data_IF_952881152234
#
_entry.id   IF_952881152234
#
_cell.length_a   1.000
_cell.length_b   1.000
_cell.length_c   1.000
_cell.angle_alpha   90.00
_cell.angle_beta   90.00
_cell.angle_gamma   90.00
#
_symmetry.space_group_name_H-M   'P 1'
#
loop_
_entity.id
_entity.type
_entity.pdbx_description
1 polymer ?
#
# COMPACT_ATOMS: atom_id res chain seq x y z
N UNK A 1 -1.14 27.03 23.68
CA UNK A 1 -1.28 26.10 22.76
C UNK A 1 -0.78 26.02 21.67
N UNK A 2 0.40 26.37 20.56
CA UNK A 2 1.16 26.56 19.25
C UNK A 2 2.54 25.94 19.77
N UNK A 3 2.89 26.05 20.65
CA UNK A 3 4.39 25.01 20.85
C UNK A 3 4.12 23.30 21.49
N UNK A 4 3.26 23.02 21.72
CA UNK A 4 3.10 21.39 21.51
C UNK A 4 2.67 20.76 20.52
N UNK A 5 1.84 21.34 19.31
CA UNK A 5 1.63 20.61 17.85
C UNK A 5 3.13 20.82 17.63
N UNK A 6 3.91 21.67 17.59
CA UNK A 6 5.44 22.02 16.67
C UNK A 6 5.95 20.46 16.91
N UNK A 7 6.57 20.12 18.13
CA UNK A 7 7.30 19.65 18.75
C UNK A 7 6.89 18.21 18.44
N UNK A 8 5.44 17.90 18.75
CA UNK A 8 4.94 16.55 18.28
C UNK A 8 5.07 16.35 16.86
N UNK A 9 4.62 17.02 15.99
CA UNK A 9 5.04 17.18 14.27
C UNK A 9 6.44 16.64 13.98
N UNK A 10 7.59 17.46 14.97
CA UNK A 10 8.98 17.23 14.51
C UNK A 10 9.30 15.50 14.68
N UNK A 11 9.44 14.88 16.06
CA UNK A 11 9.01 13.56 16.73
C UNK A 11 8.72 12.31 15.48
N UNK A 12 7.15 13.10 15.42
CA UNK A 12 6.19 12.05 14.38
C UNK A 12 7.47 12.16 12.85
N UNK A 13 8.08 13.37 12.31
CA UNK A 13 8.46 13.66 11.49
C UNK A 13 10.01 12.76 11.12
N UNK A 14 10.72 12.82 12.00
CA UNK A 14 11.96 12.31 12.46
C UNK A 14 11.56 10.38 12.28
N UNK A 15 10.54 9.78 13.38
CA UNK A 15 9.83 8.72 13.13
C UNK A 15 9.78 7.88 11.87
N UNK A 16 9.18 9.14 11.12
CA UNK A 16 8.86 8.56 9.54
C UNK A 16 9.89 9.01 8.50
N UNK A 17 10.90 9.58 8.98
CA UNK A 17 11.82 9.44 8.00
C UNK A 17 13.16 8.62 8.38
N UNK A 18 12.89 8.13 9.53
CA UNK A 18 13.96 7.02 10.03
C UNK A 18 13.14 5.61 9.14
N UNK A 19 11.84 5.55 9.25
CA UNK A 19 10.87 4.63 8.97
C UNK A 19 11.47 4.14 7.16
N UNK A 20 11.15 5.50 6.63
CA UNK A 20 11.28 5.56 5.00
C UNK A 20 12.62 5.18 5.08
N UNK A 21 13.80 5.39 5.30
CA UNK A 21 15.11 5.00 4.82
C UNK A 21 15.57 4.24 4.99
N UNK A 22 15.19 3.13 6.21
CA UNK A 22 14.95 1.98 6.29
C UNK A 22 14.27 1.11 5.34
N UNK A 23 13.17 1.67 4.56
CA UNK A 23 12.45 1.00 3.67
C UNK A 23 13.08 1.12 2.40
N UNK A 24 13.77 2.02 2.15
CA UNK A 24 14.64 2.23 1.06
C UNK A 24 15.38 1.17 1.18
N UNK A 25 16.40 0.93 2.36
CA UNK A 25 17.37 -0.19 2.45
C UNK A 25 17.25 -0.74 1.71
N UNK A 26 15.93 -1.54 2.88
CA UNK A 26 15.70 -2.68 2.80
C UNK A 26 15.39 -3.33 1.47
N UNK A 27 14.36 -2.51 1.03
CA UNK A 27 13.98 -2.93 -0.67
C UNK A 27 15.31 -2.73 -1.59
N UNK A 28 16.30 -1.91 -1.68
CA UNK A 28 17.57 -1.90 -2.35
C UNK A 28 18.35 -2.90 -1.80
N UNK A 29 18.84 -3.83 -0.58
CA UNK A 29 19.39 -4.99 -0.43
C UNK A 29 18.59 -6.46 -0.83
N UNK A 30 17.20 -6.25 -0.60
CA UNK A 30 16.36 -7.53 -1.65
C UNK A 30 16.67 -7.42 -3.00
N UNK A 31 16.54 -5.88 -3.45
CA UNK A 31 17.18 -6.23 -4.78
C UNK A 31 18.05 -6.44 -5.44
N UNK A 32 19.17 -5.76 -4.92
CA UNK A 32 20.32 -5.89 -5.25
C UNK A 32 21.26 -6.85 -4.99
N UNK A 33 21.18 -7.60 -3.46
CA UNK A 33 21.49 -8.01 -2.90
C UNK A 33 22.07 -9.65 -4.47
N UNK A 34 20.71 -10.08 -4.08
CA UNK A 34 20.34 -11.01 -5.03
C UNK A 34 21.05 -11.06 -6.48
N UNK A 35 20.77 -9.72 -6.82
CA UNK A 35 21.04 -9.43 -8.44
C UNK A 35 22.93 -9.18 -8.51
N UNK A 36 23.46 -9.02 -7.53
CA UNK A 36 25.09 -9.36 -7.47
C UNK A 36 25.63 -7.78 -8.51
N UNK A 37 24.83 -6.93 -8.40
CA UNK A 37 24.88 -6.04 -9.32
C UNK A 37 23.71 -4.51 -9.00
N UNK A 38 24.63 -3.55 -9.25
CA UNK A 38 23.88 -2.17 -9.20
C UNK A 38 23.65 -1.48 -10.32
N UNK A 39 23.77 -2.37 -11.24
CA UNK A 39 23.35 -1.81 -12.90
C UNK A 39 22.19 -2.60 -13.09
N UNK A 40 21.15 -2.97 -12.03
CA UNK A 40 19.52 -3.23 -12.43
C UNK A 40 19.19 -2.15 -12.26
N UNK A 41 18.76 -1.09 -13.59
CA UNK A 41 18.14 0.17 -13.96
C UNK A 41 16.68 -0.35 -13.39
N UNK A 42 15.99 -0.74 -13.52
CA UNK A 42 14.60 -1.38 -13.28
C UNK A 42 14.31 -1.14 -12.29
N UNK A 43 15.42 -1.93 -10.76
CA UNK A 43 15.08 -1.53 -9.54
C UNK A 43 15.26 -0.42 -9.48
N UNK A 44 16.46 0.81 -9.99
CA UNK A 44 16.58 2.11 -9.73
C UNK A 44 14.82 2.84 -9.86
N UNK A 45 14.43 2.94 -10.93
CA UNK A 45 13.21 3.36 -11.63
C UNK A 45 12.38 2.96 -10.48
N UNK A 46 12.29 1.65 -9.88
CA UNK A 46 11.12 1.22 -9.73
C UNK A 46 11.21 1.34 -7.54
N UNK A 47 12.29 1.84 -6.99
CA UNK A 47 12.90 2.39 -6.11
C UNK A 47 12.13 4.32 -6.84
N UNK A 48 12.62 4.44 -7.01
CA UNK A 48 11.90 5.87 -7.87
C UNK A 48 10.95 6.41 -7.54
N UNK A 49 10.04 4.95 -8.30
CA UNK A 49 8.40 5.56 -8.56
C UNK A 49 7.96 5.16 -7.03
N UNK A 50 8.39 4.42 -6.60
CA UNK A 50 8.15 4.03 -5.06
C UNK A 50 7.95 5.14 -4.26
N UNK A 51 9.38 5.51 -3.88
CA UNK A 51 9.47 6.56 -2.94
C UNK A 51 9.14 8.05 -3.00
N UNK A 52 9.22 8.54 -4.41
CA UNK A 52 8.82 9.82 -5.18
C UNK A 52 7.69 10.52 -4.65
N UNK A 53 6.33 9.35 -5.25
CA UNK A 53 4.91 10.01 -4.37
C UNK A 53 4.81 9.67 -2.82
N UNK A 54 5.65 8.91 -2.55
CA UNK A 54 5.46 8.89 -0.58
C UNK A 54 5.87 10.20 -0.13
N UNK A 55 7.31 10.58 -0.75
CA UNK A 55 7.48 12.01 -0.05
C UNK A 55 6.38 13.34 -0.25
N UNK A 56 6.15 13.11 -1.93
CA UNK A 56 5.09 14.08 -2.01
C UNK A 56 3.51 14.11 -0.73
N UNK A 57 3.10 12.70 -0.56
CA UNK A 57 2.06 12.60 0.87
C UNK A 57 2.30 12.71 1.97
N UNK A 58 3.50 12.36 1.98
CA UNK A 58 4.38 12.45 3.44
C UNK A 58 4.41 14.27 3.78
N UNK A 59 4.69 14.96 2.72
CA UNK A 59 4.87 16.45 3.02
C UNK A 59 3.31 17.15 3.42
N UNK A 60 2.57 16.41 2.26
CA UNK A 60 0.78 16.74 2.22
C UNK A 60 0.21 16.59 3.56
N UNK A 61 0.14 15.22 4.16
CA UNK A 61 -0.32 14.64 5.58
C UNK A 61 0.23 15.84 6.61
N UNK A 62 1.66 15.75 6.82
CA UNK A 62 2.51 16.99 7.57
C UNK A 62 2.03 18.38 7.60
N UNK A 63 1.14 18.59 6.92
CA UNK A 63 0.09 19.55 6.44
C UNK A 63 -0.74 19.80 6.59
N UNK A 64 -1.41 19.32 6.36
CA UNK A 64 -3.14 19.21 6.18
C UNK A 64 -3.83 17.95 6.96
N UNK A 65 -3.28 17.10 7.37
CA UNK A 65 -3.58 16.29 8.37
C UNK A 65 -2.41 15.16 9.22
N UNK A 66 -2.07 15.69 9.98
CA UNK A 66 -1.37 14.58 10.68
C UNK A 66 -1.50 13.84 11.74
N UNK A 67 -3.15 13.73 12.32
CA UNK A 67 -3.14 12.78 12.98
C UNK A 67 -3.60 11.29 12.10
N UNK A 68 -4.02 11.85 10.58
CA UNK A 68 -3.90 10.28 9.60
C UNK A 68 -2.48 9.96 9.33
N UNK A 69 -1.56 10.69 9.27
CA UNK A 69 -0.18 10.16 9.35
C UNK A 69 -0.01 9.52 10.82
N UNK A 70 -0.47 10.29 11.69
CA UNK A 70 -0.10 9.25 13.25
C UNK A 70 -0.28 7.97 13.20
N UNK A 71 -1.96 7.73 12.50
CA UNK A 71 -2.77 6.91 12.56
C UNK A 71 -2.04 5.99 11.42
N UNK A 72 -1.15 5.85 10.43
CA UNK A 72 -1.00 4.85 9.83
C UNK A 72 0.27 4.78 9.96
N UNK A 73 1.25 5.30 10.87
CA UNK A 73 2.38 4.88 11.86
C UNK A 73 1.98 3.87 12.93
N UNK A 74 0.95 3.87 12.88
CA UNK A 74 0.35 2.22 13.92
C UNK A 74 0.34 0.95 12.85
N UNK A 75 0.98 0.11 13.49
CA UNK A 75 1.42 -1.49 12.52
C UNK A 75 0.98 -2.54 13.23
N UNK A 76 0.55 -2.51 14.35
CA UNK A 76 0.16 -3.47 15.36
C UNK A 76 -1.20 -4.02 15.23
N UNK A 77 -1.30 -5.05 14.60
CA UNK A 77 -2.71 -5.57 14.45
C UNK A 77 -2.82 -5.98 15.70
N UNK A 78 -4.67 -6.26 16.04
CA UNK A 78 -4.70 -6.35 17.49
C UNK A 78 -5.47 -7.82 17.27
N UNK A 79 -6.36 -8.33 16.46
CA UNK A 79 -7.03 -9.05 16.14
C UNK A 79 -6.00 -10.29 15.03
N UNK A 80 -6.31 -11.49 15.65
CA UNK A 80 -5.62 -12.37 15.23
C UNK A 80 -5.64 -13.18 13.80
N UNK A 81 -6.91 -12.73 12.84
CA UNK A 81 -7.08 -12.97 11.89
C UNK A 81 -6.45 -11.73 11.07
N UNK A 82 -6.05 -10.90 11.35
CA UNK A 82 -5.46 -9.98 11.18
C UNK A 82 -3.82 -9.62 10.81
N UNK A 83 -3.45 -10.47 12.17
CA UNK A 83 -2.10 -10.88 12.49
C UNK A 83 -1.37 -11.66 11.42
N UNK A 84 -2.78 -12.81 11.19
CA UNK A 84 -2.59 -13.66 10.07
C UNK A 84 -1.83 -13.01 8.91
N UNK A 85 -3.05 -11.73 8.39
CA UNK A 85 -2.53 -11.35 6.96
C UNK A 85 -1.72 -10.58 6.74
N UNK A 86 -1.40 -9.64 7.94
CA UNK A 86 0.16 -9.23 7.92
C UNK A 86 1.28 -10.11 7.50
N UNK A 87 1.57 -11.79 8.43
CA UNK A 87 2.25 -12.20 8.08
C UNK A 87 2.32 -12.98 6.68
N UNK A 88 1.53 -13.47 6.18
CA UNK A 88 1.36 -14.04 5.13
C UNK A 88 1.70 -12.86 4.13
N UNK A 89 1.21 -11.87 4.41
CA UNK A 89 1.34 -10.55 3.42
C UNK A 89 3.18 -10.38 3.37
N UNK A 90 3.83 -10.42 4.15
CA UNK A 90 5.17 -10.06 4.55
C UNK A 90 5.90 -11.18 3.56
N UNK A 91 5.90 -12.78 3.89
CA UNK A 91 5.57 -13.54 3.68
C UNK A 91 6.45 -13.27 1.77
N UNK A 92 5.00 -13.20 0.97
CA UNK A 92 4.89 -12.74 0.06
C UNK A 92 5.78 -11.76 -0.92
N UNK A 93 5.40 -10.91 -0.17
CA UNK A 93 6.24 -9.72 -0.61
C UNK A 93 7.46 -9.93 -0.70
N UNK A 94 8.22 -10.37 0.45
CA UNK A 94 9.23 -10.87 0.22
C UNK A 94 9.95 -12.07 -0.63
N UNK A 95 9.17 -12.98 -0.96
CA UNK A 95 9.45 -13.66 -2.13
C UNK A 95 9.44 -12.82 -3.46
N UNK A 96 8.46 -12.03 -3.52
CA UNK A 96 7.72 -11.75 -5.16
C UNK A 96 9.17 -9.87 -5.06
N UNK A 97 9.47 -10.00 -4.54
CA UNK A 97 10.57 -8.69 -4.41
C UNK A 97 12.47 -9.52 -4.15
N UNK A 98 12.34 -10.56 -3.65
CA UNK A 98 13.78 -11.20 -3.82
C UNK A 98 13.74 -12.15 -4.82
N UNK A 99 12.82 -12.48 -5.91
CA UNK A 99 12.96 -13.32 -7.01
C UNK A 99 13.58 -12.20 -8.33
N UNK A 100 13.05 -11.18 -8.40
CA UNK A 100 13.36 -10.40 -9.55
C UNK A 100 14.82 -9.82 -9.22
N UNK A 101 15.43 -9.71 -8.43
CA UNK A 101 17.65 -9.41 -8.13
C UNK A 101 17.83 -11.19 -8.66
N UNK A 102 17.35 -12.13 -8.58
CA UNK A 102 17.76 -13.48 -8.80
C UNK A 102 17.35 -13.28 -10.57
N UNK A 103 16.45 -13.30 -11.01
CA UNK A 103 15.57 -13.09 -12.25
C UNK A 103 16.74 -12.14 -13.28
N UNK A 104 17.19 -11.00 -12.77
CA UNK A 104 18.13 -10.37 -13.57
C UNK A 104 19.66 -10.87 -13.41
N UNK A 105 20.21 -11.56 -12.32
CA UNK A 105 21.34 -12.34 -12.61
C UNK A 105 21.45 -13.05 -13.35
N UNK A 106 20.43 -14.12 -13.44
CA UNK A 106 20.54 -15.66 -14.06
C UNK A 106 19.76 -15.15 -15.21
N UNK A 107 18.94 -14.02 -15.60
CA UNK A 107 18.83 -13.49 -16.76
C UNK A 107 17.49 -14.41 -17.08
N UNK A 108 16.28 -14.82 -16.21
CA UNK A 108 15.31 -16.09 -16.71
C UNK A 108 13.98 -15.76 -17.56
N UNK A 109 13.79 -14.33 -17.05
CA UNK A 109 12.42 -13.04 -18.06
C UNK A 109 13.26 -12.73 -18.77
N UNK A 110 12.92 -12.44 -20.15
CA UNK A 110 12.57 -11.04 -20.80
C UNK A 110 11.46 -10.21 -21.55
N UNK A 111 11.39 -9.45 -20.72
CA UNK A 111 10.38 -8.64 -20.07
C UNK A 111 10.52 -7.33 -21.46
N UNK A 112 9.41 -7.26 -22.11
CA UNK A 112 9.75 -6.02 -22.86
C UNK A 112 9.60 -4.71 -22.44
N UNK A 113 10.65 -3.54 -23.00
CA UNK A 113 10.81 -2.67 -22.04
C UNK A 113 9.41 -2.00 -22.49
N UNK A 114 8.59 -2.11 -23.40
CA UNK A 114 7.30 -1.41 -23.48
C UNK A 114 6.16 -1.65 -22.41
N UNK A 115 6.40 -3.12 -21.79
CA UNK A 115 5.85 -3.63 -20.69
C UNK A 115 6.18 -3.10 -19.55
N UNK A 116 7.30 -2.91 -18.99
CA UNK A 116 8.10 -1.91 -17.66
C UNK A 116 7.37 -0.74 -17.76
N UNK A 117 7.43 0.33 -18.45
CA UNK A 117 7.21 1.54 -19.05
C UNK A 117 5.38 1.21 -18.82
N UNK A 118 4.92 0.36 -19.27
CA UNK A 118 3.07 0.05 -18.93
C UNK A 118 3.09 0.02 -17.54
N UNK A 119 4.03 -0.92 -16.84
CA UNK A 119 3.61 -1.54 -15.65
C UNK A 119 3.87 -0.01 -14.73
N UNK A 120 5.08 0.64 -14.55
CA UNK A 120 5.67 1.62 -14.15
C UNK A 120 4.20 2.93 -14.31
N UNK A 121 3.89 2.88 -15.32
CA UNK A 121 2.38 4.14 -15.40
C UNK A 121 1.18 3.70 -14.75
N UNK A 122 1.27 2.61 -14.53
CA UNK A 122 -0.23 2.12 -13.89
C UNK A 122 0.29 1.80 -12.25
N UNK A 123 1.37 1.74 -12.12
CA UNK A 123 2.06 1.51 -10.60
C UNK A 123 1.92 3.33 -10.22
N UNK A 124 2.09 4.34 -11.02
CA UNK A 124 1.86 5.35 -10.84
C UNK A 124 0.48 6.36 -10.25
N UNK A 125 -0.34 5.52 -11.43
CA UNK A 125 -2.19 5.69 -11.46
C UNK A 125 -2.21 5.45 -9.85
N UNK A 126 -2.04 3.87 -9.60
CA UNK A 126 -2.73 3.50 -8.56
C UNK A 126 -1.95 3.86 -7.01
N UNK A 127 -0.39 4.76 -7.34
CA UNK A 127 -0.24 6.09 -6.07
C UNK A 127 -1.16 7.13 -6.37
N UNK A 128 -1.70 8.03 -7.59
CA UNK A 128 -2.30 8.72 -7.29
C UNK A 128 -3.44 8.23 -6.56
N UNK A 129 -4.29 7.37 -7.03
CA UNK A 129 -5.44 6.88 -6.00
C UNK A 129 -5.49 6.47 -4.85
N UNK A 130 -4.60 5.82 -4.59
CA UNK A 130 -4.08 5.82 -2.75
C UNK A 130 -3.79 7.64 -2.57
N UNK A 131 -3.20 8.84 -2.73
CA UNK A 131 -3.38 9.78 -2.53
C UNK A 131 -4.92 10.13 -2.49
N UNK A 132 -5.49 9.69 -3.51
CA UNK A 132 -7.08 10.91 -3.03
C UNK A 132 -7.67 9.64 -2.31
N UNK A 133 -7.38 8.57 -2.12
CA UNK A 133 -8.07 8.18 -0.94
C UNK A 133 -7.38 8.32 0.82
N UNK A 134 -6.58 8.44 0.39
CA UNK A 134 -5.85 9.19 2.33
C UNK A 134 -6.62 10.94 1.88
N UNK A 135 -6.69 11.86 0.79
CA UNK A 135 -7.42 13.27 1.08
C UNK A 135 -8.67 12.61 1.53
N UNK A 136 -9.68 12.49 1.19
CA UNK A 136 -10.64 11.41 1.33
C UNK A 136 -10.97 11.18 2.76
N UNK A 137 -10.47 10.23 2.89
CA UNK A 137 -10.30 9.51 4.41
C UNK A 137 -9.74 9.61 5.36
N UNK A 138 -9.84 10.55 6.32
CA UNK A 138 -8.69 11.19 7.30
C UNK A 138 -8.87 9.95 8.79
N UNK A 139 -9.53 8.93 8.74
CA UNK A 139 -9.29 7.31 8.97
C UNK A 139 -8.94 6.48 8.57
N UNK A 140 -8.16 6.32 7.31
CA UNK A 140 -7.32 5.68 6.63
C UNK A 140 -6.15 5.05 6.97
N UNK A 141 -6.52 4.05 8.44
CA UNK A 141 -5.18 3.43 9.16
C UNK A 141 -4.80 1.95 8.31
N UNK A 142 -3.83 1.84 8.56
CA UNK A 142 -2.99 0.42 8.18
C UNK A 142 -3.40 -0.72 9.07
N UNK A 143 -4.19 -0.08 10.59
CA UNK A 143 -4.75 -1.66 11.27
C UNK A 143 -6.34 -1.39 11.07
N UNK A 144 -7.46 -2.29 11.47
CA UNK A 144 -8.18 -2.46 11.46
C UNK A 144 -8.57 -2.07 12.85
N UNK A 145 -8.72 -0.35 13.17
CA UNK A 145 -9.87 -0.11 14.33
C UNK A 145 -10.51 0.84 13.94
N UNK A 146 -11.50 1.07 14.77
CA UNK A 146 -12.41 1.61 14.90
C UNK A 146 -12.56 2.98 15.99
N UNK A 147 -12.50 4.33 15.60
CA UNK A 147 -11.88 5.12 16.54
C UNK A 147 -13.34 5.73 17.05
N UNK A 148 -12.79 6.42 18.48
CA UNK A 148 -14.71 7.38 18.94
C UNK A 148 -15.07 8.01 18.24
N UNK A 149 -15.88 7.88 17.62
CA UNK A 149 -16.92 9.13 16.41
C UNK A 149 -16.36 9.31 15.02
N UNK A 150 -15.27 8.31 14.73
CA UNK A 150 -15.54 7.83 13.18
C UNK A 150 -16.91 7.74 12.39
N UNK A 151 -16.65 8.42 11.58
CA UNK A 151 -17.99 8.68 10.23
C UNK A 151 -17.34 7.73 9.07
N UNK A 152 -18.41 7.14 8.60
CA UNK A 152 -18.57 6.55 7.35
C UNK A 152 -18.37 7.52 6.44
N UNK A 153 -17.00 7.05 5.63
CA UNK A 153 -16.58 8.09 4.24
C UNK A 153 -17.54 7.48 3.22
N UNK A 154 -18.34 8.11 2.28
CA UNK A 154 -19.07 7.81 1.19
C UNK A 154 -18.92 8.72 0.20
N UNK A 155 -17.92 9.28 0.19
CA UNK A 155 -17.24 10.43 -1.18
C UNK A 155 -16.62 10.24 -1.87
N UNK A 156 -16.18 10.43 -2.60
CA UNK A 156 -15.19 10.57 -3.45
C UNK A 156 -15.07 8.98 -3.95
N UNK A 157 -13.53 8.17 -4.26
CA UNK A 157 -13.48 6.91 -4.39
C UNK A 157 -14.78 5.94 -3.30
N UNK A 158 -15.00 6.56 -2.47
CA UNK A 158 -15.62 5.57 -1.66
C UNK A 158 -17.29 5.55 -2.24
N UNK A 159 -17.70 6.27 -3.24
CA UNK A 159 -19.41 6.26 -3.50
C UNK A 159 -19.27 5.56 -4.51
N UNK A 160 -18.15 4.57 -5.07
CA UNK A 160 -18.32 3.83 -6.05
C UNK A 160 -18.11 2.38 -5.53
N UNK A 161 -17.00 2.24 -5.08
CA UNK A 161 -16.43 1.05 -3.94
C UNK A 161 -16.35 1.32 -2.93
N UNK A 162 -16.37 0.13 -2.20
CA UNK A 162 -15.94 0.48 -0.54
C UNK A 162 -14.53 0.53 0.30
N UNK A 163 -13.76 -0.29 -0.81
CA UNK A 163 -12.44 -0.55 -0.64
C UNK A 163 -11.29 0.36 -1.48
N UNK A 164 -11.05 1.30 -2.44
CA UNK A 164 -10.69 2.06 -3.34
C UNK A 164 -9.00 2.06 -2.71
N UNK A 165 -8.85 2.06 -1.22
CA UNK A 165 -7.54 2.35 -1.22
C UNK A 165 -6.82 0.26 -1.59
N UNK A 166 -7.35 -0.38 -1.58
CA UNK A 166 -7.18 -1.89 -1.61
C UNK A 166 -6.78 -2.42 -3.52
N UNK A 167 -8.16 -1.66 -3.78
CA UNK A 167 -7.76 -1.05 -5.54
C UNK A 167 -5.86 -0.76 -5.84
N UNK A 168 -5.92 0.21 -5.43
CA UNK A 168 -4.52 1.01 -5.21
C UNK A 168 -3.25 0.03 -5.05
N UNK A 169 -3.66 -0.41 -3.56
CA UNK A 169 -2.39 -1.45 -3.12
C UNK A 169 -2.47 -2.71 -4.54
N UNK A 170 -3.68 -3.25 -5.03
CA UNK A 170 -3.53 -4.28 -5.81
C UNK A 170 -2.49 -3.94 -7.17
N UNK A 171 -3.40 -2.81 -7.65
CA UNK A 171 -2.59 -2.26 -8.85
C UNK A 171 -0.93 -1.99 -8.52
N UNK A 172 -0.41 -1.26 -8.05
CA UNK A 172 0.69 -0.87 -7.34
C UNK A 172 1.42 -2.39 -7.36
N UNK A 173 1.13 -3.26 -6.58
CA UNK A 173 1.96 -4.63 -6.32
C UNK A 173 1.99 -5.58 -7.00
N UNK A 174 0.68 -5.77 -7.80
CA UNK A 174 0.59 -7.00 -8.54
C UNK A 174 1.84 -6.59 -10.16
N UNK A 175 1.87 -5.17 -10.47
CA UNK A 175 2.42 -4.92 -11.40
C UNK A 175 3.81 -4.64 -10.96
N UNK A 176 4.44 -4.48 -9.59
CA UNK A 176 5.74 -4.34 -9.44
C UNK A 176 6.89 -5.64 -9.91
N UNK A 177 6.65 -6.71 -9.90
CA UNK A 177 7.03 -7.56 -10.72
C UNK A 177 7.43 -7.49 -11.95
N UNK A 178 6.65 -6.73 -12.61
CA UNK A 178 6.72 -6.47 -14.49
C UNK A 178 7.44 -5.15 -14.46
N UNK A 179 7.29 -4.27 -13.63
CA UNK A 179 8.38 -3.09 -13.54
C UNK A 179 9.76 -3.12 -13.20
N UNK A 180 9.81 -4.00 -12.52
CA UNK A 180 11.25 -5.21 -11.87
C UNK A 180 11.45 -6.09 -13.29
N UNK A 181 10.96 -6.32 -14.35
CA UNK A 181 11.91 -7.22 -15.14
C UNK A 181 11.37 -8.78 -15.18
N UNK A 182 10.90 -9.18 -14.44
CA UNK A 182 10.27 -10.49 -14.02
C UNK A 182 8.75 -11.25 -14.12
N UNK A 183 8.93 -11.90 -14.73
CA UNK A 183 7.52 -13.03 -15.23
C UNK A 183 7.65 -14.25 -13.68
N UNK A 184 8.48 -14.51 -13.61
CA UNK A 184 8.64 -15.26 -12.15
C UNK A 184 8.10 -14.93 -11.14
N UNK A 185 8.55 -12.74 -10.60
CA UNK A 185 7.70 -12.66 -9.35
C UNK A 185 6.26 -12.31 -9.37
N UNK A 186 5.70 -12.26 -11.10
CA UNK A 186 4.29 -12.39 -10.98
C UNK A 186 3.54 -13.45 -10.55
N UNK A 187 4.00 -14.59 -10.67
CA UNK A 187 3.69 -16.06 -10.24
C UNK A 187 3.67 -15.56 -8.47
N UNK A 188 4.83 -15.44 -8.45
CA UNK A 188 4.98 -15.45 -6.27
C UNK A 188 3.83 -14.06 -5.82
N UNK A 189 3.60 -12.94 -6.54
CA UNK A 189 2.68 -12.19 -6.13
C UNK A 189 1.27 -11.99 -6.31
N UNK A 190 1.08 -13.60 -7.17
CA UNK A 190 -0.85 -13.82 -7.21
C UNK A 190 -1.62 -14.39 -5.56
N UNK A 191 -0.83 -14.90 -5.01
CA UNK A 191 -1.63 -14.93 -3.72
C UNK A 191 -2.36 -13.72 -3.05
N UNK A 192 -1.75 -12.65 -3.38
CA UNK A 192 -1.64 -11.24 -2.48
C UNK A 192 -3.34 -11.12 -2.91
N UNK A 193 -3.77 -10.93 -3.92
CA UNK A 193 -5.56 -10.65 -4.29
C UNK A 193 -5.88 -11.68 -3.36
N UNK A 194 -5.67 -12.76 -2.99
CA UNK A 194 -6.62 -13.92 -2.30
C UNK A 194 -6.40 -13.19 -0.67
N UNK A 195 -5.24 -13.00 -0.14
CA UNK A 195 -5.06 -12.55 0.99
C UNK A 195 -5.89 -11.05 0.98
N UNK A 196 -6.10 -10.50 0.19
CA UNK A 196 -6.79 -8.40 -0.04
C UNK A 196 -8.26 -8.99 0.59
N UNK A 197 -8.41 -10.32 -0.38
CA UNK A 197 -10.03 -10.51 0.28
C UNK A 197 -10.62 -11.22 0.95
N UNK A 198 -9.58 -11.88 1.97
CA UNK A 198 -9.67 -12.29 3.10
C UNK A 198 -9.57 -10.72 4.27
N UNK A 199 -8.82 -10.08 4.02
CA UNK A 199 -8.88 -9.12 4.69
C UNK A 199 -10.05 -7.94 4.55
N UNK A 200 -10.64 -7.67 3.35
CA UNK A 200 -11.52 -6.83 3.04
C UNK A 200 -13.09 -7.47 4.34
N UNK A 201 -13.33 -9.08 3.90
CA UNK A 201 -14.66 -9.74 4.60
C UNK A 201 -14.18 -9.43 5.95
N UNK A 202 -12.67 -9.68 6.75
CA UNK A 202 -12.60 -9.56 7.95
C UNK A 202 -12.91 -8.18 8.54
N UNK A 203 -12.44 -7.41 7.68
CA UNK A 203 -12.46 -5.80 8.15
C UNK A 203 -14.09 -5.16 7.96
N UNK A 204 -14.87 -5.57 6.89
CA UNK A 204 -16.25 -5.34 6.80
C UNK A 204 -17.10 -6.02 7.93
N UNK A 205 -16.62 -7.35 8.38
CA UNK A 205 -17.25 -7.67 9.67
C UNK A 205 -17.35 -7.24 11.27
N UNK A 206 -16.15 -6.16 11.35
CA UNK A 206 -15.68 -5.41 11.93
C UNK A 206 -16.17 -4.20 12.35
N UNK A 207 -16.40 -3.12 10.72
CA UNK A 207 -16.81 -2.62 10.26
C UNK A 207 -18.89 -2.35 10.75
N UNK A 208 -19.20 -3.07 10.14
CA UNK A 208 -20.87 -3.64 10.04
C UNK A 208 -20.88 -3.45 11.83
N UNK A 209 -20.27 -4.41 12.49
CA UNK A 209 -20.41 -4.57 14.22
C UNK A 209 -20.05 -3.36 14.81
N UNK A 210 -19.10 -1.87 14.21
CA UNK A 210 -18.62 -1.13 15.80
C UNK A 210 -18.67 0.37 14.51
N UNK A 211 -18.76 0.16 13.61
CA UNK A 211 -19.56 1.47 12.77
C UNK A 211 -20.60 2.07 12.40
N UNK A 212 -21.38 2.79 13.72
CA UNK A 212 -22.81 3.07 12.97
C UNK A 212 -22.52 3.73 11.81
N UNK A 213 -23.42 3.15 11.07
CA UNK A 213 -23.77 3.71 9.40
C UNK A 213 -23.28 2.54 8.40
N UNK A 214 -22.41 1.85 8.76
CA UNK A 214 -21.79 0.78 7.73
C UNK A 214 -22.75 0.57 6.95
N UNK A 215 -23.45 -0.40 7.61
CA UNK A 215 -24.46 -1.76 7.05
C UNK A 215 -25.74 -0.68 6.00
N UNK A 216 -26.01 0.31 6.57
CA UNK A 216 -26.74 1.44 5.53
C UNK A 216 -25.82 1.68 4.57
N UNK A 217 -24.57 1.79 4.53
CA UNK A 217 -23.47 2.07 3.72
C UNK A 217 -23.50 0.81 2.62
N UNK A 218 -22.42 -0.14 2.71
CA UNK A 218 -23.51 -1.28 2.14
C UNK A 218 -24.45 -1.26 1.27
N UNK A 219 -25.38 -1.66 1.70
CA UNK A 219 -26.65 -1.31 1.02
C UNK A 219 -26.44 -0.22 -0.57
N UNK A 220 -25.88 0.88 -0.16
CA UNK A 220 -26.05 2.01 -1.11
C UNK A 220 -24.61 1.45 -2.20
N UNK A 221 -23.62 1.36 -1.63
CA UNK A 221 -22.07 0.99 -2.42
C UNK A 221 -21.87 -0.62 -2.68
N UNK A 222 -22.32 -0.95 -3.56
CA UNK A 222 -22.50 -2.70 -3.67
C UNK A 222 -21.45 -3.35 -3.66
N UNK A 223 -20.72 -2.61 -4.12
CA UNK A 223 -19.38 -3.42 -4.80
C UNK A 223 -18.07 -2.83 -3.60
N UNK A 224 -17.29 -4.16 -3.70
CA UNK A 224 -15.80 -3.74 -2.83
C UNK A 224 -14.72 -3.24 -3.68
N UNK A 225 -14.47 -3.82 -4.92
CA UNK A 225 -12.87 -2.93 -5.66
C UNK A 225 -13.49 -3.06 -6.71
N UNK A 226 -14.64 -4.35 -7.84
CA UNK A 226 -14.58 -4.08 -8.99
C UNK A 226 -16.20 -4.18 -9.56
N UNK A 227 -16.47 -2.70 -9.75
CA UNK A 227 -17.95 -2.36 -10.33
C UNK A 227 -18.30 -3.34 -10.80
N UNK A 228 -19.41 -3.89 -10.78
CA UNK A 228 -20.13 -5.27 -11.31
C UNK A 228 -19.38 -6.60 -11.15
N UNK A 229 -18.51 -6.46 -10.34
CA UNK A 229 -18.05 -7.98 -10.19
C UNK A 229 -18.41 -8.21 -8.74
N UNK A 230 -17.50 -7.38 -7.94
CA UNK A 230 -17.38 -7.55 -6.16
C UNK A 230 -17.16 -6.27 -5.84
#
# INVERSE_FOLDING_TARGET
>A
MKGKNTSNNRQLLIKVLIRFVLVIILIGLILFFPAGSIKFWEAWVYIGILFTPMIFVLIYLLKKDPELLERRMKIKEKEEPQKVFVKLSILVFFIAFIIPGFDYRFEWSEVPFIVIIIADLFIFIGYLLFFLVLKENTYASRIIEVEKGQKVISTGPYAIIRHPMYVAVLTMYILSPLALGSYWAVLAILPLPVLIIFRIKSEEKILIDKLLGYSEYTQKVKYRLIPYIW
#
